data_IF_584588319581
#
_entry.id   IF_584588319581
#
_cell.length_a   1.000
_cell.length_b   1.000
_cell.length_c   1.000
_cell.angle_alpha   90.00
_cell.angle_beta   90.00
_cell.angle_gamma   90.00
#
_symmetry.space_group_name_H-M   'P 1'
#
loop_
_entity.id
_entity.type
_entity.pdbx_description
1 polymer ?
#
# COMPACT_ATOMS: atom_id res chain seq x y z
N UNK A 1 9.25 24.47 -15.20
CA UNK A 1 9.77 22.75 -14.94
C UNK A 1 8.42 22.38 -14.16
N UNK A 2 8.19 21.33 -14.61
CA UNK A 2 7.18 20.47 -13.98
C UNK A 2 7.61 20.08 -12.44
N UNK A 3 6.92 19.71 -11.66
CA UNK A 3 6.81 19.75 -10.35
C UNK A 3 6.56 17.70 -10.50
N UNK A 4 7.40 17.43 -9.85
CA UNK A 4 7.12 15.50 -10.33
C UNK A 4 6.33 15.58 -8.70
N UNK A 5 5.26 14.88 -9.05
CA UNK A 5 4.08 14.43 -8.00
C UNK A 5 4.80 13.22 -7.00
N UNK A 6 4.42 14.09 -5.66
CA UNK A 6 5.33 12.45 -4.49
C UNK A 6 4.78 11.40 -5.23
N UNK A 7 3.85 11.05 -5.38
CA UNK A 7 3.69 9.64 -5.56
C UNK A 7 4.80 9.23 -6.91
N UNK A 8 5.03 9.87 -8.34
CA UNK A 8 5.61 9.76 -9.11
C UNK A 8 7.23 9.63 -8.44
N UNK A 9 7.76 10.36 -7.71
CA UNK A 9 8.64 10.22 -6.67
C UNK A 9 8.91 9.14 -6.30
N UNK A 10 8.10 8.31 -5.46
CA UNK A 10 7.79 6.99 -4.77
C UNK A 10 8.28 6.22 -5.92
N UNK A 11 7.36 6.31 -6.92
CA UNK A 11 7.42 5.46 -8.01
C UNK A 11 8.93 5.14 -9.21
N UNK A 12 9.48 6.55 -8.98
CA UNK A 12 10.79 6.04 -9.18
C UNK A 12 12.13 5.58 -8.76
N UNK A 13 11.59 5.67 -7.64
CA UNK A 13 12.33 4.49 -6.50
C UNK A 13 12.54 3.16 -6.86
N UNK A 14 11.54 2.72 -7.78
CA UNK A 14 11.20 1.30 -7.74
C UNK A 14 10.59 0.76 -6.58
N UNK A 15 10.70 -0.68 -6.69
CA UNK A 15 10.35 -1.80 -5.40
C UNK A 15 11.38 -1.51 -4.46
N UNK A 16 11.11 -1.75 -3.24
CA UNK A 16 12.81 -1.88 -2.29
C UNK A 16 11.67 -2.42 -1.19
N UNK A 17 12.40 -2.77 -0.17
CA UNK A 17 12.27 -3.44 1.62
C UNK A 17 10.82 -2.56 2.13
N UNK A 18 10.93 -1.18 1.55
CA UNK A 18 9.76 -0.25 2.45
C UNK A 18 8.92 0.26 1.41
N UNK A 19 9.02 -0.42 -0.27
CA UNK A 19 7.99 0.43 -0.63
C UNK A 19 7.64 -0.74 -1.96
N UNK A 20 6.45 -1.34 -1.89
CA UNK A 20 5.78 -2.17 -2.57
C UNK A 20 4.37 -1.59 -3.95
N UNK A 21 4.23 -2.44 -4.70
CA UNK A 21 3.42 -1.78 -5.75
C UNK A 21 2.70 -3.11 -5.72
N UNK A 22 0.93 -2.39 -5.82
CA UNK A 22 -0.22 -3.63 -5.95
C UNK A 22 -0.60 -3.14 -6.81
N UNK A 23 -1.30 -4.21 -8.15
CA UNK A 23 -2.22 -3.53 -9.34
C UNK A 23 -3.21 -3.28 -8.57
N UNK A 24 -4.01 -4.43 -7.93
CA UNK A 24 -4.84 -4.13 -7.09
C UNK A 24 -5.11 -5.11 -5.84
N UNK A 25 -5.95 -5.11 -5.22
CA UNK A 25 -5.99 -5.82 -3.77
C UNK A 25 -7.33 -6.88 -3.96
N UNK A 26 -6.71 -8.39 -4.11
CA UNK A 26 -7.96 -9.06 -4.43
C UNK A 26 -7.55 -10.31 -3.36
N UNK A 27 -7.12 -10.43 -2.32
CA UNK A 27 -6.52 -11.71 -0.81
C UNK A 27 -6.09 -10.60 0.40
N UNK A 28 -6.98 -10.47 0.95
CA UNK A 28 -7.33 -9.96 2.58
C UNK A 28 -5.78 -10.50 2.86
N UNK A 29 -6.13 -12.08 3.10
CA UNK A 29 -4.63 -12.37 3.55
C UNK A 29 -3.37 -12.42 3.10
N UNK A 30 -2.79 -12.42 1.83
CA UNK A 30 -1.92 -11.80 1.08
C UNK A 30 -1.62 -10.81 1.31
N UNK A 31 -2.55 -9.78 1.43
CA UNK A 31 -2.25 -8.03 1.91
C UNK A 31 -1.93 -8.37 3.43
N UNK A 32 -2.76 -9.13 4.69
CA UNK A 32 -1.76 -9.11 6.09
C UNK A 32 -0.45 -9.59 6.06
N UNK A 33 0.01 -10.13 5.47
CA UNK A 33 1.40 -10.97 5.27
C UNK A 33 1.93 -9.35 4.99
N UNK A 34 1.88 -9.04 4.19
CA UNK A 34 2.90 -7.72 3.29
C UNK A 34 2.58 -6.86 4.56
N UNK A 35 1.79 -6.19 5.18
CA UNK A 35 1.38 -5.43 6.39
C UNK A 35 2.03 -5.86 7.35
N UNK A 36 2.06 -7.14 7.59
CA UNK A 36 2.70 -7.32 9.15
C UNK A 36 4.74 -7.38 8.56
N UNK A 37 4.68 -7.54 7.42
CA UNK A 37 5.98 -7.87 7.19
C UNK A 37 6.58 -6.33 6.91
N UNK A 38 6.06 -5.41 6.34
CA UNK A 38 6.33 -3.81 7.03
C UNK A 38 6.44 -3.58 8.29
N UNK A 39 5.28 -3.71 9.25
CA UNK A 39 5.48 -3.41 10.40
C UNK A 39 6.12 -4.30 11.31
N UNK A 40 6.65 -5.58 11.02
CA UNK A 40 7.89 -5.84 11.63
C UNK A 40 9.71 -5.79 11.21
N UNK A 41 9.60 -4.85 10.51
CA UNK A 41 10.27 -4.31 9.93
C UNK A 41 11.12 -2.77 10.15
N UNK A 42 10.78 -2.18 8.90
CA UNK A 42 10.98 -0.62 9.20
C UNK A 42 9.71 0.33 8.63
N UNK A 43 8.55 -0.75 8.66
CA UNK A 43 7.33 0.13 7.97
C UNK A 43 7.70 0.12 6.70
N UNK A 44 6.78 0.93 5.82
CA UNK A 44 6.90 0.75 4.60
C UNK A 44 5.51 1.47 4.16
N UNK A 45 5.59 1.56 3.04
CA UNK A 45 4.74 2.10 1.64
C UNK A 45 3.80 0.76 0.63
N UNK A 46 2.73 0.57 0.66
CA UNK A 46 1.99 0.27 -0.36
C UNK A 46 1.34 1.11 -1.18
N UNK A 47 1.78 0.65 -2.52
CA UNK A 47 1.06 1.46 -3.37
C UNK A 47 -0.03 1.18 -4.16
N UNK A 48 -1.32 1.13 -4.08
CA UNK A 48 -2.36 0.54 -4.85
C UNK A 48 -2.67 0.61 -6.11
N UNK A 49 -3.13 0.53 -7.20
CA UNK A 49 -3.39 1.24 -8.26
C UNK A 49 -1.79 1.43 -9.82
N UNK A 50 -0.85 0.74 -9.12
CA UNK A 50 0.45 0.55 -9.63
C UNK A 50 0.81 -0.64 -10.03
N UNK A 51 1.22 -0.47 -10.99
CA UNK A 51 1.87 -2.04 -12.06
C UNK A 51 3.05 -2.50 -11.55
N UNK A 52 3.56 -3.12 -11.32
CA UNK A 52 5.25 -3.90 -11.11
C UNK A 52 6.27 -3.29 -12.07
N UNK A 53 5.55 -2.82 -13.07
CA UNK A 53 6.72 -2.14 -13.74
C UNK A 53 7.02 -0.11 -13.71
N UNK A 54 5.83 0.34 -12.35
CA UNK A 54 5.75 1.39 -12.23
C UNK A 54 4.54 2.44 -12.77
N UNK A 55 3.94 1.82 -14.29
CA UNK A 55 2.77 2.36 -14.69
C UNK A 55 1.59 2.58 -14.05
N UNK A 56 0.92 3.40 -13.52
CA UNK A 56 -0.23 3.96 -13.14
C UNK A 56 -1.56 3.67 -13.54
N UNK A 57 -1.85 1.92 -13.23
CA UNK A 57 -3.62 2.33 -13.88
C UNK A 57 -4.55 2.50 -12.56
N UNK A 58 -4.15 3.17 -11.64
CA UNK A 58 -5.43 3.29 -11.06
C UNK A 58 -6.50 2.70 -10.05
N UNK A 59 -6.66 3.11 -8.88
CA UNK A 59 -7.93 1.96 -7.98
C UNK A 59 -9.44 2.22 -9.11
N UNK A 60 -10.34 1.70 -8.59
CA UNK A 60 -11.51 1.88 -9.52
C UNK A 60 -12.24 2.37 -8.47
N UNK A 61 -12.58 1.64 -7.10
CA UNK A 61 -13.53 1.98 -6.10
C UNK A 61 -12.68 2.05 -4.86
N UNK A 62 -13.44 2.19 -3.55
CA UNK A 62 -13.12 2.55 -2.52
C UNK A 62 -13.17 0.92 -1.89
N UNK A 63 -13.42 -0.01 -2.41
CA UNK A 63 -13.39 -1.66 -2.20
C UNK A 63 -11.63 -2.15 -1.76
N UNK A 64 -10.99 -1.79 -2.28
CA UNK A 64 -9.03 -1.69 -2.05
C UNK A 64 -9.29 -1.24 -0.76
N UNK A 65 -9.95 -0.20 -0.61
CA UNK A 65 -9.25 0.26 1.13
C UNK A 65 -9.88 -0.24 1.81
N UNK A 66 -11.13 -1.34 1.80
CA UNK A 66 -11.85 -1.56 2.82
C UNK A 66 -11.49 -3.30 2.71
N UNK A 67 -10.49 -3.70 1.82
CA UNK A 67 -9.99 -4.95 1.95
C UNK A 67 -8.55 -4.75 2.94
N UNK A 68 -7.79 -3.76 2.53
CA UNK A 68 -6.43 -3.31 3.49
C UNK A 68 -7.28 -3.70 5.24
N UNK A 69 -8.70 -2.67 5.52
CA UNK A 69 -8.90 -2.77 6.89
C UNK A 69 -9.09 -4.02 7.26
N UNK A 70 -9.52 -4.26 6.06
CA UNK A 70 -10.40 -5.95 7.03
C UNK A 70 -9.08 -7.23 6.63
N UNK A 71 -8.14 -6.42 6.19
CA UNK A 71 -6.88 -7.34 6.54
C UNK A 71 -6.05 -7.28 7.71
N UNK A 72 -6.01 -6.01 7.92
CA UNK A 72 -5.44 -5.40 9.44
C UNK A 72 -6.46 -6.36 9.96
N UNK A 73 -7.97 -5.93 10.36
CA UNK A 73 -8.51 -6.41 11.43
C UNK A 73 -8.69 -7.91 11.62
N UNK A 74 -8.94 -8.44 10.83
CA UNK A 74 -9.28 -10.26 10.80
C UNK A 74 -8.08 -10.90 10.38
N UNK A 75 -6.83 -10.76 9.97
CA UNK A 75 -5.66 -10.96 9.93
C UNK A 75 -4.04 -11.09 10.69
N UNK A 76 -4.79 -9.48 10.86
CA UNK A 76 -2.78 -9.52 11.91
C UNK A 76 -3.00 -9.55 13.75
N UNK A 77 -2.52 -9.79 14.39
CA UNK A 77 -2.35 -9.79 15.88
C UNK A 77 -1.26 -9.31 16.80
N UNK A 78 -1.45 -8.06 17.30
CA UNK A 78 -2.54 -7.00 17.54
C UNK A 78 -2.67 -6.51 15.87
N UNK A 79 -4.25 -5.74 15.87
CA UNK A 79 -4.62 -5.21 14.79
C UNK A 79 -2.92 -4.34 13.78
N UNK A 80 -2.95 -4.46 12.94
CA UNK A 80 -1.51 -2.89 11.99
C UNK A 80 -2.18 -2.02 11.75
N UNK A 81 -2.22 -1.36 12.40
CA UNK A 81 -2.24 0.48 12.43
C UNK A 81 -1.42 1.00 10.68
N UNK A 82 -2.89 1.72 10.14
CA UNK A 82 -2.09 2.32 9.04
C UNK A 82 -2.52 3.48 8.89
N UNK A 83 -2.15 4.43 7.63
CA UNK A 83 -2.71 5.89 7.29
C UNK A 83 -3.08 5.53 5.63
N UNK A 84 -4.34 5.53 4.86
CA UNK A 84 -4.31 5.70 4.08
C UNK A 84 -4.86 6.75 3.37
N UNK A 85 -3.76 7.08 1.65
CA UNK A 85 -4.22 8.69 1.68
C UNK A 85 -4.30 8.43 0.21
N UNK A 86 -5.73 9.12 -0.40
CA UNK A 86 -5.66 8.90 -2.20
C UNK A 86 -5.13 9.95 -2.30
N UNK A 87 -4.54 9.60 -3.66
CA UNK A 87 -3.95 10.51 -4.50
C UNK A 87 -4.36 10.83 -5.85
N UNK A 88 -4.77 12.08 -6.36
CA UNK A 88 -5.00 11.93 -7.95
C UNK A 88 -3.66 12.49 -8.63
N UNK A 89 -2.89 11.40 -9.59
CA UNK A 89 -2.00 11.13 -10.43
C UNK A 89 -2.32 11.10 -11.80
N UNK A 90 -2.39 12.07 -12.66
CA UNK A 90 -2.70 11.85 -13.86
C UNK A 90 -3.99 11.71 -13.95
N UNK A 91 -4.96 12.23 -13.79
CA UNK A 91 -6.15 11.91 -13.71
C UNK A 91 -6.46 10.76 -12.76
N UNK A 92 -5.72 9.86 -12.51
CA UNK A 92 -5.92 8.43 -11.84
C UNK A 92 -5.74 8.62 -10.29
N UNK A 93 -6.33 7.43 -9.09
CA UNK A 93 -6.43 7.41 -8.23
C UNK A 93 -5.28 6.29 -7.45
N UNK A 94 -4.40 7.19 -6.75
CA UNK A 94 -3.28 5.80 -6.23
C UNK A 94 -3.79 5.89 -5.22
N UNK A 95 -4.04 4.85 -3.98
CA UNK A 95 -4.15 4.77 -2.95
C UNK A 95 -2.56 4.18 -2.23
N UNK A 96 -2.03 5.08 -1.47
CA UNK A 96 -0.73 5.14 -0.86
C UNK A 96 -1.24 4.71 0.64
N UNK A 97 -0.91 3.52 1.29
CA UNK A 97 -1.23 2.57 2.28
C UNK A 97 0.66 2.82 2.79
N UNK A 98 0.50 3.55 4.37
CA UNK A 98 1.65 4.41 5.02
C UNK A 98 1.38 3.15 6.36
N UNK A 99 2.98 2.01 6.57
CA UNK A 99 2.61 1.57 8.14
C UNK A 99 4.31 1.59 8.98
N UNK A 100 3.62 1.80 9.75
CA UNK A 100 4.75 2.57 10.72
C UNK A 100 5.35 0.98 11.22
N UNK A 101 6.39 0.90 11.65
CA UNK A 101 7.18 -0.44 12.43
C UNK A 101 6.00 -0.30 13.89
N UNK A 102 5.83 -2.06 14.14
CA UNK A 102 4.76 -2.18 14.84
C UNK A 102 4.60 -3.49 14.67
N UNK A 103 4.93 -4.18 15.94
CA UNK A 103 5.19 -5.52 16.31
C UNK A 103 3.85 -6.90 16.03
N UNK A 104 3.73 -7.46 15.37
CA UNK A 104 2.52 -8.03 14.82
C UNK A 104 2.66 -9.33 14.70
N UNK A 105 1.52 -10.37 14.03
CA UNK A 105 1.55 -11.59 13.88
C UNK A 105 0.70 -11.48 12.43
N UNK A 106 0.78 -12.18 11.70
CA UNK A 106 -0.40 -12.61 10.24
C UNK A 106 -0.69 -14.00 11.05
N UNK A 107 -2.26 -14.19 10.71
CA UNK A 107 -2.66 -15.12 10.80
C UNK A 107 -2.96 -15.63 10.20
#
# INVERSE_FOLDING_TARGET
MKKMHPIEALIEQGEHQQLDFKFEVSDSKKIARTLSAFANTDGGRLLIGVKDNGNISGVRSEEEYYMIEAASKMYTRPEVPFEATRWEVNGKTVLEVYIARFICYSL
#
